data_IF_621300567942
#
_entry.id   IF_621300567942
#
_cell.length_a   1.000
_cell.length_b   1.000
_cell.length_c   1.000
_cell.angle_alpha   90.00
_cell.angle_beta   90.00
_cell.angle_gamma   90.00
#
_symmetry.space_group_name_H-M   'P 1'
#
loop_
_entity.id
_entity.type
_entity.pdbx_description
1 polymer ?
#
# COMPACT_ATOMS: atom_id res chain seq x y z
N UNK A 1 15.66 -5.72 -19.54
CA UNK A 1 14.81 -4.10 -19.13
C UNK A 1 15.25 -3.02 -20.13
N UNK A 2 14.02 -2.31 -20.63
CA UNK A 2 14.05 -0.80 -20.77
C UNK A 2 13.85 0.42 -20.22
N UNK A 3 15.49 1.04 -19.92
CA UNK A 3 14.81 2.34 -18.86
C UNK A 3 15.59 3.16 -19.14
N UNK A 4 15.68 4.45 -18.29
CA UNK A 4 16.76 5.66 -18.37
C UNK A 4 17.43 5.78 -17.10
N UNK A 5 17.97 4.95 -17.28
CA UNK A 5 19.53 5.02 -15.95
C UNK A 5 20.30 6.15 -15.35
N UNK A 6 19.93 6.29 -14.44
CA UNK A 6 20.23 7.43 -13.77
C UNK A 6 19.82 8.84 -14.09
N UNK A 7 18.42 8.66 -14.86
CA UNK A 7 17.71 9.95 -15.75
C UNK A 7 18.70 10.47 -17.11
N UNK A 8 19.45 10.16 -17.46
CA UNK A 8 20.40 10.53 -18.61
C UNK A 8 20.88 9.99 -19.77
N UNK A 9 20.51 8.40 -19.00
CA UNK A 9 20.50 7.59 -20.19
C UNK A 9 19.59 6.84 -20.78
N UNK A 10 18.82 7.41 -21.50
CA UNK A 10 17.05 7.62 -21.89
C UNK A 10 17.60 6.00 -23.40
N UNK A 11 16.64 5.25 -22.89
CA UNK A 11 16.38 3.69 -24.26
C UNK A 11 17.67 2.99 -23.76
N UNK A 12 17.95 3.22 -22.25
CA UNK A 12 19.30 2.23 -22.16
C UNK A 12 18.58 0.45 -22.31
N UNK A 13 19.32 -0.45 -22.80
CA UNK A 13 18.70 -2.09 -22.80
C UNK A 13 19.75 -2.55 -22.02
N UNK A 14 19.20 -3.53 -21.02
CA UNK A 14 20.10 -4.51 -20.15
C UNK A 14 19.12 -5.74 -20.37
N UNK A 15 19.89 -7.09 -20.85
CA UNK A 15 19.35 -8.26 -21.14
C UNK A 15 20.00 -9.12 -19.53
N UNK A 16 19.27 -10.02 -19.51
CA UNK A 16 19.53 -11.37 -18.58
C UNK A 16 18.27 -12.33 -18.58
N UNK A 17 18.79 -13.32 -17.32
CA UNK A 17 17.20 -14.39 -17.44
C UNK A 17 16.14 -13.85 -15.91
N UNK A 18 15.15 -14.67 -16.46
CA UNK A 18 13.91 -14.70 -15.22
C UNK A 18 14.72 -15.82 -14.08
N UNK A 19 14.93 -15.16 -13.10
CA UNK A 19 15.64 -16.12 -12.04
C UNK A 19 14.29 -16.75 -11.20
N UNK A 20 13.38 -15.68 -11.19
CA UNK A 20 12.11 -16.86 -10.18
C UNK A 20 10.48 -15.98 -11.00
N UNK A 21 10.03 -16.82 -10.58
CA UNK A 21 8.22 -16.31 -11.02
C UNK A 21 7.17 -16.27 -9.29
N UNK A 22 7.01 -14.89 -9.19
CA UNK A 22 5.71 -15.18 -8.13
C UNK A 22 6.47 -15.13 -6.94
N UNK A 23 7.53 -14.17 -6.82
CA UNK A 23 8.73 -13.81 -5.47
C UNK A 23 8.36 -12.89 -4.59
N UNK A 24 7.63 -13.23 -3.54
CA UNK A 24 7.50 -12.55 -2.47
C UNK A 24 8.58 -11.63 -2.17
N UNK A 25 8.52 -10.45 -2.16
CA UNK A 25 9.58 -9.22 -2.08
C UNK A 25 8.56 -8.31 -1.17
N UNK A 26 8.76 -7.45 0.20
CA UNK A 26 8.83 -6.89 1.01
C UNK A 26 9.39 -5.44 0.83
N UNK A 27 8.90 -4.67 0.19
CA UNK A 27 8.92 -3.23 -0.61
C UNK A 27 8.48 -2.33 0.55
N UNK A 28 9.19 -1.40 1.61
CA UNK A 28 8.80 -0.43 2.18
C UNK A 28 7.25 -0.71 3.34
N UNK A 29 7.36 -2.10 3.59
CA UNK A 29 6.42 -2.81 4.12
C UNK A 29 5.29 -2.61 4.03
N UNK A 30 5.44 -3.38 2.59
CA UNK A 30 4.54 -4.27 1.34
C UNK A 30 4.94 -5.10 0.63
N UNK A 31 4.25 -6.56 1.12
CA UNK A 31 4.38 -7.69 0.28
C UNK A 31 3.87 -7.76 -1.03
N UNK A 32 4.76 -7.62 -2.16
CA UNK A 32 4.74 -8.04 -3.34
C UNK A 32 5.20 -9.55 -4.35
N UNK A 33 3.97 -9.75 -4.76
CA UNK A 33 4.64 -10.67 -5.69
C UNK A 33 5.27 -10.60 -7.58
N UNK A 34 7.06 -10.65 -7.63
CA UNK A 34 7.36 -10.20 -8.51
C UNK A 34 8.41 -11.02 -9.52
N UNK A 35 8.58 -10.68 -10.32
CA UNK A 35 9.32 -11.20 -11.10
C UNK A 35 10.54 -10.87 -10.64
N UNK A 36 11.63 -11.83 -10.56
CA UNK A 36 13.09 -11.92 -10.51
C UNK A 36 13.88 -12.05 -11.37
N UNK A 37 14.92 -11.02 -11.96
CA UNK A 37 15.43 -11.60 -12.84
C UNK A 37 17.30 -10.64 -12.31
N UNK A 38 18.20 -11.47 -13.14
CA UNK A 38 19.41 -10.72 -13.09
C UNK A 38 19.51 -9.96 -14.17
N UNK A 39 18.89 -8.83 -15.29
CA UNK A 39 19.13 -8.05 -15.71
C UNK A 39 19.13 -6.78 -15.12
N UNK A 40 20.49 -6.40 -15.21
CA UNK A 40 20.56 -5.03 -14.40
C UNK A 40 19.87 -3.94 -14.26
N UNK A 41 19.05 -3.87 -12.91
CA UNK A 41 18.38 -2.65 -12.60
C UNK A 41 18.97 -1.87 -12.18
N UNK A 42 18.74 -0.80 -12.23
CA UNK A 42 19.38 0.70 -10.87
C UNK A 42 18.52 1.68 -11.25
N UNK A 43 18.36 2.68 -10.58
CA UNK A 43 17.74 3.92 -9.97
C UNK A 43 17.48 4.47 -11.85
N UNK A 44 16.17 4.69 -11.92
CA UNK A 44 15.78 5.44 -13.05
C UNK A 44 15.48 4.17 -14.49
N UNK A 45 15.39 2.69 -14.03
CA UNK A 45 14.96 2.22 -14.35
C UNK A 45 13.19 1.80 -13.72
N UNK A 46 12.98 2.21 -13.09
CA UNK A 46 11.41 1.84 -12.56
C UNK A 46 10.67 2.81 -13.17
N UNK A 47 9.92 1.70 -13.56
CA UNK A 47 8.59 2.21 -14.50
C UNK A 47 8.87 1.78 -15.91
N UNK A 48 10.11 1.10 -16.09
CA UNK A 48 10.48 0.65 -17.49
C UNK A 48 10.10 -0.85 -17.62
N UNK A 49 10.04 -0.51 -19.15
CA UNK A 49 9.23 -2.42 -20.05
C UNK A 49 10.33 -3.05 -19.29
N UNK A 50 10.12 -4.37 -19.04
CA UNK A 50 10.10 -5.72 -19.49
C UNK A 50 9.97 -6.28 -20.62
N UNK A 51 10.40 -6.82 -21.29
CA UNK A 51 10.42 -8.04 -22.69
C UNK A 51 11.11 -8.84 -22.75
N UNK A 52 10.42 -10.39 -23.13
CA UNK A 52 11.27 -11.10 -23.40
C UNK A 52 11.79 -11.45 -24.78
N UNK A 53 12.33 -12.64 -25.25
CA UNK A 53 12.87 -12.40 -26.62
C UNK A 53 12.07 -12.42 -27.75
N UNK A 54 11.11 -12.37 -27.61
CA UNK A 54 9.96 -12.37 -28.34
C UNK A 54 9.29 -10.90 -28.71
N UNK A 55 9.62 -10.27 -27.84
CA UNK A 55 9.49 -9.08 -27.70
C UNK A 55 8.11 -8.07 -26.85
N UNK A 56 7.13 -8.92 -26.51
CA UNK A 56 6.30 -9.04 -25.66
C UNK A 56 6.73 -8.38 -24.23
N UNK A 57 6.01 -7.46 -23.81
CA UNK A 57 6.09 -6.73 -22.58
C UNK A 57 5.52 -8.05 -21.52
N UNK A 58 6.53 -8.39 -20.27
CA UNK A 58 6.06 -9.19 -19.69
C UNK A 58 5.86 -8.76 -18.12
N UNK A 59 6.94 -7.48 -18.05
CA UNK A 59 6.43 -6.55 -16.74
C UNK A 59 6.49 -5.39 -16.65
N UNK A 60 6.82 -4.74 -15.69
CA UNK A 60 7.04 -3.34 -15.78
C UNK A 60 8.54 -3.20 -14.26
N UNK A 61 9.07 -2.54 -14.58
CA UNK A 61 10.24 -2.90 -13.71
C UNK A 61 10.26 -2.23 -12.37
N UNK A 62 10.68 -2.68 -11.29
CA UNK A 62 10.58 -1.97 -9.74
C UNK A 62 11.89 -2.04 -8.85
N UNK A 63 12.48 -1.10 -9.63
CA UNK A 63 14.22 -0.89 -9.26
C UNK A 63 13.89 -0.54 -7.89
N UNK A 64 13.27 -0.38 -6.93
CA UNK A 64 13.45 0.08 -5.61
C UNK A 64 13.27 -1.51 -5.07
N UNK A 65 14.62 -1.62 -4.95
CA UNK A 65 15.33 -2.91 -3.87
C UNK A 65 16.32 -2.08 -3.03
N UNK A 66 16.21 -1.15 -1.84
CA UNK A 66 17.13 -0.46 -1.35
C UNK A 66 17.70 -1.12 -0.13
N UNK A 67 18.65 -1.39 -0.59
CA UNK A 67 19.56 -1.34 0.87
C UNK A 67 20.11 -3.35 1.40
N UNK A 68 19.51 -4.32 0.83
CA UNK A 68 19.68 -5.58 1.44
C UNK A 68 19.56 -6.57 0.31
N UNK A 69 19.57 -6.48 -0.55
CA UNK A 69 19.55 -7.39 -2.30
C UNK A 69 20.94 -6.96 -2.36
N UNK A 70 21.97 -8.38 -2.83
CA UNK A 70 22.93 -8.55 -3.57
C UNK A 70 22.89 -7.62 -4.70
N UNK A 71 23.87 -6.78 -5.50
CA UNK A 71 24.54 -6.97 -6.72
C UNK A 71 23.60 -7.65 -7.74
N UNK A 72 23.01 -7.59 -8.34
CA UNK A 72 22.68 -8.38 -9.71
C UNK A 72 21.14 -8.95 -9.21
N UNK A 73 20.51 -8.52 -8.28
CA UNK A 73 18.94 -9.22 -7.78
C UNK A 73 18.22 -7.92 -8.59
N UNK A 74 17.07 -7.87 -9.99
CA UNK A 74 16.31 -7.22 -10.32
C UNK A 74 14.94 -7.60 -10.10
N UNK A 75 13.82 -6.69 -10.22
CA UNK A 75 12.02 -7.12 -9.66
C UNK A 75 11.54 -6.42 -10.43
N UNK A 76 10.56 -6.93 -10.61
CA UNK A 76 9.30 -6.43 -12.07
C UNK A 76 7.91 -6.70 -11.89
N UNK A 77 7.35 -5.63 -11.86
CA UNK A 77 5.80 -5.96 -11.27
C UNK A 77 5.29 -7.33 -12.93
N UNK A 78 4.48 -8.61 -12.84
CA UNK A 78 4.07 -9.23 -13.88
C UNK A 78 2.92 -8.15 -14.13
N UNK A 79 3.05 -7.98 -15.51
CA UNK A 79 2.36 -7.05 -17.05
C UNK A 79 1.02 -8.02 -16.64
N UNK A 80 0.82 -8.92 -16.46
CA UNK A 80 -0.75 -8.86 -15.76
C UNK A 80 -1.65 -8.54 -14.32
N UNK A 81 -1.05 -7.92 -13.96
CA UNK A 81 -1.02 -6.78 -12.40
C UNK A 81 -0.55 -5.85 -13.04
N UNK A 82 0.02 -5.54 -13.73
CA UNK A 82 -0.08 -3.94 -14.10
C UNK A 82 -0.82 -3.18 -15.49
N UNK A 83 -1.29 -4.60 -15.81
CA UNK A 83 -2.61 -4.00 -17.01
C UNK A 83 -3.73 -3.86 -16.26
N UNK A 84 -4.39 -4.64 -15.50
CA UNK A 84 -5.17 -4.16 -14.76
C UNK A 84 -5.40 -3.28 -13.97
N UNK A 85 -3.99 -2.40 -13.28
CA UNK A 85 -4.35 -1.20 -12.68
C UNK A 85 -4.08 -0.32 -13.58
N UNK A 86 -3.49 -0.51 -14.69
CA UNK A 86 -3.37 0.55 -15.72
C UNK A 86 -4.90 1.00 -16.55
N UNK A 87 -6.02 -0.30 -16.77
CA UNK A 87 -7.03 -0.02 -17.11
C UNK A 87 -7.57 0.83 -16.53
N UNK A 88 -7.80 0.25 -14.92
CA UNK A 88 -8.67 0.74 -13.60
C UNK A 88 -8.49 2.68 -14.15
N UNK A 89 -6.83 2.53 -13.79
CA UNK A 89 -6.61 3.95 -14.02
C UNK A 89 -6.97 4.68 -15.21
N UNK A 90 -7.08 4.43 -16.36
CA UNK A 90 -7.86 4.99 -18.21
C UNK A 90 -8.90 4.80 -17.34
N UNK A 91 -9.30 4.33 -16.61
CA UNK A 91 -11.69 3.95 -17.17
C UNK A 91 -11.75 4.80 -16.04
N UNK A 92 -11.20 4.87 -15.19
CA UNK A 92 -11.92 5.31 -13.94
C UNK A 92 -10.73 6.52 -12.93
N UNK A 93 -9.93 6.73 -13.64
CA UNK A 93 -8.89 7.33 -12.58
C UNK A 93 -8.45 6.83 -11.45
N UNK A 94 -8.62 5.95 -10.94
CA UNK A 94 -8.27 5.35 -9.80
C UNK A 94 -8.45 3.77 -9.88
N UNK A 95 -7.89 3.26 -8.96
CA UNK A 95 -7.93 1.50 -8.85
C UNK A 95 -8.89 1.28 -7.98
N UNK A 96 -9.90 0.45 -8.75
CA UNK A 96 -10.99 0.15 -8.25
C UNK A 96 -11.28 -1.24 -7.78
N UNK A 97 -11.93 -1.51 -6.61
CA UNK A 97 -12.44 -2.71 -5.92
C UNK A 97 -11.51 -2.51 -4.80
N UNK A 98 -10.44 -1.71 -4.44
CA UNK A 98 -9.79 -1.57 -3.35
C UNK A 98 -10.57 -1.03 -2.45
N UNK A 99 -10.59 -1.90 -0.93
CA UNK A 99 -11.33 -1.80 0.25
C UNK A 99 -10.80 -0.91 0.96
N UNK A 100 -11.60 0.06 1.89
CA UNK A 100 -10.94 0.72 2.50
C UNK A 100 -11.63 0.95 3.95
N UNK A 101 -11.47 1.54 5.04
CA UNK A 101 -11.83 1.81 6.22
C UNK A 101 -12.64 3.38 6.09
N UNK A 102 -11.53 3.82 5.50
CA UNK A 102 -12.09 5.71 5.42
C UNK A 102 -11.54 6.48 6.79
N UNK A 103 -9.65 6.01 6.90
CA UNK A 103 -9.98 6.94 8.02
C UNK A 103 -8.14 7.04 7.66
N UNK A 104 -7.19 7.98 8.24
CA UNK A 104 -6.51 8.53 8.52
C UNK A 104 -5.33 8.20 9.63
N UNK A 105 -4.57 7.70 9.81
CA UNK A 105 -3.82 6.94 10.97
C UNK A 105 -2.12 8.09 11.85
N UNK A 106 -2.33 7.85 12.14
CA UNK A 106 -0.91 8.32 12.76
C UNK A 106 -0.04 7.29 13.77
N UNK A 107 1.50 7.16 13.67
CA UNK A 107 1.64 6.10 14.86
C UNK A 107 2.58 6.99 15.61
N UNK A 108 2.77 6.77 16.95
CA UNK A 108 2.51 7.38 17.78
C UNK A 108 3.82 6.61 18.72
N UNK A 109 4.96 6.84 18.93
CA UNK A 109 6.25 5.64 19.00
C UNK A 109 6.61 5.84 20.25
N UNK A 110 7.32 7.47 20.97
CA UNK A 110 7.36 7.77 21.77
C UNK A 110 6.67 9.27 22.75
N UNK A 111 7.26 9.12 24.12
CA UNK A 111 6.14 9.58 24.57
C UNK A 111 6.37 11.50 24.91
N UNK A 112 7.07 11.86 24.06
CA UNK A 112 7.17 13.16 23.21
C UNK A 112 6.40 13.53 22.57
N UNK A 113 6.25 12.40 20.94
CA UNK A 113 5.29 12.81 20.42
C UNK A 113 3.97 12.42 21.07
N UNK A 114 3.61 11.62 21.57
CA UNK A 114 2.46 11.55 22.72
C UNK A 114 1.63 12.74 23.34
N UNK A 115 3.06 12.88 23.82
CA UNK A 115 2.31 14.71 24.56
C UNK A 115 2.00 15.63 23.65
N UNK A 116 2.97 15.78 21.97
CA UNK A 116 2.54 16.89 20.83
C UNK A 116 0.77 16.66 21.04
N UNK A 117 0.43 15.05 20.86
CA UNK A 117 -1.20 14.92 20.43
C UNK A 117 -2.22 14.91 21.37
N UNK A 118 -1.59 15.31 22.51
CA UNK A 118 -2.56 15.24 24.07
C UNK A 118 -3.23 13.55 24.44
N UNK A 119 -1.64 12.39 23.90
CA UNK A 119 -2.00 11.67 24.32
C UNK A 119 -1.44 10.72 25.42
N UNK A 120 -1.37 9.51 25.95
CA UNK A 120 -0.71 8.91 27.01
C UNK A 120 -0.39 7.97 26.79
N UNK A 121 -0.51 7.28 25.32
CA UNK A 121 0.48 5.58 25.03
C UNK A 121 1.26 5.99 24.06
N UNK A 122 1.90 5.09 23.49
CA UNK A 122 2.03 5.02 22.52
C UNK A 122 1.44 4.14 21.52
N UNK A 123 1.36 3.92 20.05
CA UNK A 123 -0.21 3.23 19.33
C UNK A 123 -0.34 4.13 18.48
N UNK A 124 -1.12 3.02 17.73
CA UNK A 124 -2.06 4.00 16.06
C UNK A 124 -3.28 4.49 16.43
N UNK A 125 -3.36 5.61 16.15
CA UNK A 125 -4.42 6.87 16.34
C UNK A 125 -5.08 7.25 15.13
N UNK A 126 -5.93 7.43 15.30
CA UNK A 126 -6.86 8.07 14.06
C UNK A 126 -6.88 8.93 14.21
N UNK A 127 -6.15 9.91 13.28
CA UNK A 127 -6.07 11.46 13.02
C UNK A 127 -7.67 12.15 12.42
N UNK A 128 -8.08 11.36 11.57
CA UNK A 128 -8.80 12.27 10.53
C UNK A 128 -10.16 10.49 10.31
N UNK A 129 -11.40 10.68 10.21
CA UNK A 129 -12.14 10.07 9.55
C UNK A 129 -13.19 10.50 8.48
N UNK A 130 -13.08 9.61 7.04
CA UNK A 130 -13.92 10.47 5.96
C UNK A 130 -14.88 10.93 5.95
N UNK A 131 -15.61 11.66 5.58
CA UNK A 131 -17.00 11.72 5.42
C UNK A 131 -17.80 10.58 4.29
N UNK A 132 -18.59 9.72 4.57
CA UNK A 132 -19.34 9.16 4.03
C UNK A 132 -18.68 7.49 3.90
N UNK A 133 -17.84 7.87 4.67
CA UNK A 133 -16.66 6.28 4.82
C UNK A 133 -17.29 5.10 5.73
N UNK A 134 -17.21 3.67 5.63
CA UNK A 134 -17.61 2.90 6.53
C UNK A 134 -17.32 3.45 7.95
N UNK A 135 -16.01 4.11 8.81
CA UNK A 135 -15.59 4.64 9.29
C UNK A 135 -16.84 5.73 10.13
N UNK A 136 -16.94 6.39 9.63
CA UNK A 136 -17.77 7.66 9.69
C UNK A 136 -18.97 6.73 10.46
N UNK A 137 -19.85 6.23 9.54
CA UNK A 137 -21.10 5.60 9.74
C UNK A 137 -20.88 4.29 11.10
N UNK A 138 -20.14 3.60 11.15
CA UNK A 138 -19.58 3.02 11.91
C UNK A 138 -18.95 3.77 13.60
N UNK A 139 -19.13 5.17 13.40
CA UNK A 139 -18.77 5.82 14.38
C UNK A 139 -17.61 6.05 14.92
N UNK A 140 -16.86 5.48 14.11
CA UNK A 140 -14.84 5.93 14.47
C UNK A 140 -14.78 7.24 14.42
N UNK A 141 -13.76 7.60 15.44
CA UNK A 141 -13.96 9.26 15.89
C UNK A 141 -12.10 9.66 15.96
N UNK A 142 -12.07 10.63 15.19
CA UNK A 142 -10.66 11.35 15.51
C UNK A 142 -9.82 10.90 16.91
N UNK A 143 -9.02 10.54 17.11
CA UNK A 143 -8.16 10.43 18.51
C UNK A 143 -9.03 8.66 19.26
N UNK A 144 -9.56 7.85 18.18
CA UNK A 144 -9.91 6.53 18.50
C UNK A 144 -8.15 6.22 19.09
N UNK A 145 -7.35 5.15 19.39
CA UNK A 145 -6.68 4.56 19.09
C UNK A 145 -6.97 3.14 18.90
N UNK A 146 -6.26 2.85 17.60
CA UNK A 146 -6.62 1.26 17.00
C UNK A 146 -5.99 -0.13 17.84
N UNK A 147 -6.13 -1.08 18.31
CA UNK A 147 -5.61 -2.03 19.54
C UNK A 147 -5.70 -3.06 18.43
N UNK A 148 -6.72 -3.90 17.69
CA UNK A 148 -6.84 -4.90 16.96
C UNK A 148 -7.63 -4.40 15.37
N UNK A 149 -7.41 -5.14 15.02
CA UNK A 149 -8.36 -5.58 13.44
C UNK A 149 -8.55 -7.22 13.34
N UNK A 150 -9.90 -7.82 13.67
CA UNK A 150 -10.71 -8.62 13.28
C UNK A 150 -9.93 -9.76 14.58
N UNK A 151 -9.50 -9.43 15.56
CA UNK A 151 -9.07 -10.10 16.82
C UNK A 151 -7.53 -10.51 17.04
N UNK A 152 -7.11 -9.53 15.92
CA UNK A 152 -5.22 -9.46 15.73
C UNK A 152 -5.08 -8.27 15.96
N UNK A 153 -3.77 -8.34 17.34
CA UNK A 153 -3.63 -7.08 17.49
C UNK A 153 -2.37 -6.49 16.01
N UNK A 154 -2.93 -4.83 16.19
CA UNK A 154 -2.11 -4.04 15.49
C UNK A 154 -1.21 -2.95 16.32
N UNK A 155 0.20 -3.54 15.66
CA UNK A 155 0.91 -2.46 16.51
C UNK A 155 1.93 -1.78 15.66
N UNK A 156 1.47 -1.84 14.07
CA UNK A 156 1.58 -0.80 12.82
C UNK A 156 0.42 -0.16 12.39
N UNK A 157 0.98 0.48 11.84
CA UNK A 157 -0.64 1.25 10.80
C UNK A 157 -0.76 0.46 9.57
N UNK A 158 0.92 -0.48 9.34
CA UNK A 158 0.79 -1.49 7.65
C UNK A 158 -0.34 -2.66 8.43
N UNK A 159 0.26 -3.20 9.95
CA UNK A 159 -1.33 -4.49 10.15
C UNK A 159 -2.18 -3.86 10.16
N UNK A 160 -2.81 -2.39 10.37
CA UNK A 160 -4.41 -2.27 10.33
C UNK A 160 -4.36 -2.35 8.24
N UNK A 161 -3.60 -1.46 7.39
CA UNK A 161 -4.20 -1.69 5.95
C UNK A 161 -3.61 -3.17 5.23
N UNK A 162 -3.02 -3.64 6.01
CA UNK A 162 -2.44 -5.75 5.39
C UNK A 162 -4.05 -5.82 5.80
N UNK A 163 -4.68 -5.85 6.96
CA UNK A 163 -5.60 -6.36 7.36
C UNK A 163 -7.18 -6.49 6.66
N UNK A 164 -7.00 -5.05 6.02
CA UNK A 164 -8.27 -4.24 5.41
C UNK A 164 -7.81 -4.90 3.97
N UNK A 165 -7.01 -4.72 3.26
CA UNK A 165 -6.64 -5.49 1.87
C UNK A 165 -7.06 -6.67 1.47
N UNK A 166 -6.39 -7.34 2.53
CA UNK A 166 -7.53 -9.04 2.87
C UNK A 166 -8.48 -9.16 2.45
N UNK A 167 -9.40 -8.34 2.92
CA UNK A 167 -10.81 -8.40 2.15
C UNK A 167 -11.69 -7.55 0.94
N UNK A 168 -12.51 -7.80 1.00
CA UNK A 168 -13.46 -7.07 -0.10
C UNK A 168 -14.00 -5.88 -0.40
N UNK A 169 -14.60 -4.68 -0.95
CA UNK A 169 -15.74 -4.19 -0.93
C UNK A 169 -16.86 -4.22 -0.22
N UNK A 170 -17.48 -4.15 1.06
CA UNK A 170 -18.74 -4.66 1.42
C UNK A 170 -18.66 -5.47 2.66
N UNK A 171 -17.33 -6.12 2.62
CA UNK A 171 -16.79 -6.47 3.77
C UNK A 171 -17.38 -5.74 5.22
N UNK A 172 -16.80 -6.65 6.38
CA UNK A 172 -16.68 -6.06 7.87
C UNK A 172 -15.90 -6.78 8.06
N UNK A 173 -15.60 -5.42 8.74
CA UNK A 173 -13.78 -5.30 9.89
C UNK A 173 -14.22 -4.92 11.13
N UNK A 174 -13.73 -5.73 12.01
CA UNK A 174 -13.92 -5.60 13.18
C UNK A 174 -12.71 -4.80 14.27
N UNK A 175 -12.91 -3.60 14.46
CA UNK A 175 -12.04 -3.07 15.11
C UNK A 175 -12.04 -3.14 16.58
N UNK A 176 -10.89 -3.11 17.28
CA UNK A 176 -10.98 -3.14 19.06
C UNK A 176 -9.92 -1.49 19.01
N UNK A 177 -10.93 -0.57 19.29
CA UNK A 177 -10.64 0.85 19.83
C UNK A 177 -10.46 1.17 21.62
N UNK A 178 -9.25 1.53 21.75
CA UNK A 178 -9.63 2.44 23.10
C UNK A 178 -9.81 3.98 22.78
N UNK A 179 -10.95 4.43 23.53
CA UNK A 179 -11.35 5.62 23.51
C UNK A 179 -11.83 6.18 24.58
N UNK A 180 -11.25 7.27 25.38
CA UNK A 180 -11.42 7.71 26.35
C UNK A 180 -11.25 6.49 27.76
N UNK A 181 -10.18 5.84 27.39
CA UNK A 181 -9.68 4.49 28.31
C UNK A 181 -10.68 3.79 28.30
N UNK A 182 -11.47 3.12 27.50
CA UNK A 182 -12.48 2.55 27.50
C UNK A 182 -11.81 1.36 26.07
N UNK A 183 -12.16 0.73 26.07
CA UNK A 183 -11.93 -0.58 24.77
C UNK A 183 -12.92 -0.87 24.48
N UNK A 184 -13.83 -0.57 22.93
CA UNK A 184 -15.08 -0.65 22.25
C UNK A 184 -14.47 -1.02 21.00
N UNK A 185 -15.61 -1.93 20.95
CA UNK A 185 -15.75 -3.03 19.17
C UNK A 185 -16.64 -1.72 18.29
N UNK A 186 -16.49 -2.21 17.13
CA UNK A 186 -16.89 -1.06 16.25
C UNK A 186 -16.90 -2.31 14.63
N UNK A 187 -17.51 -2.43 14.30
CA UNK A 187 -17.94 -3.24 13.39
C UNK A 187 -17.67 -2.04 12.12
N UNK A 188 -17.15 -2.36 11.04
CA UNK A 188 -17.22 -1.05 10.31
C UNK A 188 -17.25 -2.33 8.71
N UNK A 189 -18.11 -1.51 7.95
CA UNK A 189 -18.37 -2.04 6.62
C UNK A 189 -17.26 -1.42 5.51
N UNK A 190 -16.35 -2.24 5.00
CA UNK A 190 -15.49 -1.56 4.26
C UNK A 190 -15.97 -1.18 2.81
N UNK A 191 -15.59 0.34 1.86
CA UNK A 191 -16.05 1.16 1.19
C UNK A 191 -14.70 1.01 0.42
N UNK A 192 -15.78 1.25 -0.70
CA UNK A 192 -14.40 1.57 -1.89
C UNK A 192 -12.99 2.66 -1.98
N UNK A 193 -11.80 3.15 -1.95
CA UNK A 193 -11.00 3.84 -2.32
C UNK A 193 -11.15 4.27 -3.08
N UNK A 194 -11.89 5.75 -3.20
CA UNK A 194 -12.01 6.20 -4.62
C UNK A 194 -11.40 7.88 -3.57
N UNK A 195 -10.19 8.05 -4.32
CA UNK A 195 -9.71 9.31 -4.09
C UNK A 195 -10.86 10.82 -4.40
N UNK A 196 -11.47 10.32 -5.33
CA UNK A 196 -12.40 11.94 -6.17
C UNK A 196 -13.42 12.27 -4.71
N UNK A 197 -13.86 10.88 -4.03
CA UNK A 197 -14.98 11.40 -3.27
C UNK A 197 -14.23 12.29 -2.20
N UNK A 198 -13.12 12.04 -1.88
CA UNK A 198 -12.62 13.11 -0.23
C UNK A 198 -12.21 14.65 -0.86
N UNK A 199 -12.58 14.67 -2.44
CA UNK A 199 -11.89 15.83 -2.89
C UNK A 199 -13.18 16.97 -3.06
N UNK A 200 -14.63 16.89 -2.90
CA UNK A 200 -15.78 17.16 -2.95
C UNK A 200 -16.58 17.46 -1.77
N UNK A 201 -15.61 17.92 -0.75
CA UNK A 201 -15.92 18.38 0.60
C UNK A 201 -15.42 19.74 1.49
N UNK A 202 -14.96 20.28 -0.19
CA UNK A 202 -14.10 21.83 -0.09
C UNK A 202 -14.91 22.35 -0.97
N UNK A 203 -15.67 23.25 -0.22
CA UNK A 203 -16.77 23.91 -1.10
C UNK A 203 -17.42 24.62 -0.39
#
# INVERSE_FOLDING_TARGET
AVGNPLGELGGTVTGGMISALNREVTIEDQTMSLIQMDASVSPGNSGGALFNASGDLIGIVNAKSSGDYAEGLGFAIPINTAYNVAMDLIQSGYVTGRPQLGISVITITDAATAARYGVTSAGIYISQVNPGSGAEKAGLQAGDRIVSVDNVLAETANDVVSRVQEKSVGDTVSLQVARKGQLITVEVELTEANPTAASTSEG
#
